data_IF_376557486396
#
_entry.id   IF_376557486396
#
_cell.length_a   1.000
_cell.length_b   1.000
_cell.length_c   1.000
_cell.angle_alpha   90.00
_cell.angle_beta   90.00
_cell.angle_gamma   90.00
#
_symmetry.space_group_name_H-M   'P 1'
#
loop_
_entity.id
_entity.type
_entity.pdbx_description
1 polymer ?
#
# COMPACT_ATOMS: atom_id res chain seq x y z
N UNK A 1 6.55 -7.83 -3.51
CA UNK A 1 5.37 -6.75 -3.96
C UNK A 1 5.84 -5.16 -4.38
N UNK A 2 5.52 -4.97 -6.01
CA UNK A 2 5.95 -3.78 -6.44
C UNK A 2 4.38 -2.80 -5.94
N UNK A 3 4.67 -1.59 -6.48
CA UNK A 3 3.29 -1.04 -6.42
C UNK A 3 3.70 0.63 -6.94
N UNK A 4 2.90 1.14 -7.70
CA UNK A 4 3.23 2.36 -8.91
C UNK A 4 1.48 3.23 -8.88
N UNK A 5 1.77 4.60 -9.17
CA UNK A 5 0.72 5.21 -9.73
C UNK A 5 0.42 5.54 -11.33
N UNK A 6 -0.14 5.22 -11.97
CA UNK A 6 -0.40 5.66 -12.99
C UNK A 6 -1.81 6.17 -13.93
N UNK A 7 -1.72 6.98 -14.40
CA UNK A 7 -2.95 7.20 -15.48
C UNK A 7 -4.38 7.66 -13.93
N UNK A 8 -3.92 7.74 -12.64
CA UNK A 8 -4.93 7.82 -12.26
C UNK A 8 -5.69 6.53 -11.32
N UNK A 9 -4.66 5.57 -11.79
CA UNK A 9 -4.97 4.17 -10.77
C UNK A 9 -3.62 3.90 -10.16
N UNK A 10 -3.96 3.57 -8.34
CA UNK A 10 -2.89 2.95 -8.00
C UNK A 10 -2.76 1.45 -8.60
N UNK A 11 -1.69 0.70 -8.69
CA UNK A 11 -1.51 -0.43 -9.20
C UNK A 11 -0.26 -0.96 -8.05
N UNK A 12 -1.38 -2.41 -7.99
CA UNK A 12 0.05 -3.62 -6.43
C UNK A 12 0.07 -4.83 -7.44
N UNK A 13 1.45 -5.10 -7.60
CA UNK A 13 1.59 -6.36 -8.64
C UNK A 13 2.74 -7.29 -8.02
N UNK A 14 2.19 -8.50 -8.28
CA UNK A 14 3.35 -9.51 -7.75
C UNK A 14 2.37 -10.76 -7.77
N UNK A 15 2.47 -11.95 -6.96
CA UNK A 15 2.05 -13.05 -7.02
C UNK A 15 1.01 -13.58 -5.71
N UNK A 16 -0.30 -12.94 -5.59
CA UNK A 16 -0.81 -12.97 -4.15
C UNK A 16 -2.00 -13.88 -4.37
N UNK A 17 -1.89 -14.44 -2.81
CA UNK A 17 -3.13 -14.79 -2.64
C UNK A 17 -4.16 -13.72 -1.86
N UNK A 18 -5.49 -13.50 -1.58
CA UNK A 18 -6.07 -12.06 -1.43
C UNK A 18 -7.22 -12.45 -1.77
N UNK A 19 -8.06 -11.27 -0.48
CA UNK A 19 -9.46 -11.66 -0.35
C UNK A 19 -10.16 -10.28 -0.61
N UNK A 20 -11.15 -9.92 -1.54
CA UNK A 20 -11.97 -8.64 -2.14
C UNK A 20 -13.66 -8.53 -1.67
N UNK A 21 -13.37 -7.30 -0.94
CA UNK A 21 -15.13 -6.62 -0.84
C UNK A 21 -15.55 -5.72 -2.30
N UNK A 22 -14.70 -5.75 -2.94
CA UNK A 22 -14.50 -4.98 -3.98
C UNK A 22 -15.57 -5.04 -5.51
N UNK A 23 -15.36 -4.58 -6.54
CA UNK A 23 -16.51 -4.79 -7.55
C UNK A 23 -15.75 -6.62 -7.81
N UNK A 24 -16.60 -7.33 -8.47
CA UNK A 24 -16.28 -8.83 -8.45
C UNK A 24 -15.18 -9.21 -7.58
N UNK A 25 -15.47 -9.08 -6.21
CA UNK A 25 -14.69 -9.40 -5.27
C UNK A 25 -15.24 -10.87 -4.88
N UNK A 26 -14.17 -11.82 -3.95
CA UNK A 26 -14.38 -12.68 -3.52
C UNK A 26 -13.12 -13.36 -2.88
N UNK A 27 -12.69 -14.66 -2.89
CA UNK A 27 -11.14 -14.94 -2.66
C UNK A 27 -10.46 -15.57 -3.74
N UNK A 28 -9.50 -15.48 -4.10
CA UNK A 28 -8.82 -16.16 -5.27
C UNK A 28 -7.15 -15.50 -5.06
N UNK A 29 -6.21 -16.52 -6.17
CA UNK A 29 -5.11 -16.14 -6.32
C UNK A 29 -4.88 -14.73 -7.49
N UNK A 30 -4.69 -13.84 -7.09
CA UNK A 30 -4.24 -12.49 -7.90
C UNK A 30 -3.02 -12.13 -8.54
N UNK A 31 -3.06 -11.62 -9.56
CA UNK A 31 -1.21 -11.23 -10.12
C UNK A 31 -1.24 -9.71 -9.68
N UNK A 32 -2.66 -8.89 -9.69
CA UNK A 32 -2.88 -7.77 -9.61
C UNK A 32 -3.77 -7.27 -8.34
N UNK A 33 -3.99 -6.33 -7.98
CA UNK A 33 -4.78 -5.32 -6.70
C UNK A 33 -4.46 -3.82 -7.36
N UNK A 34 -5.84 -3.48 -7.76
CA UNK A 34 -5.78 -1.87 -8.12
C UNK A 34 -7.29 -0.99 -7.51
N UNK A 35 -6.45 0.16 -7.54
CA UNK A 35 -7.53 1.38 -6.94
C UNK A 35 -7.74 2.48 -7.68
N UNK A 36 -8.41 2.23 -8.65
CA UNK A 36 -8.59 3.34 -9.87
C UNK A 36 -10.04 4.53 -9.63
N UNK A 37 -9.17 5.60 -9.84
CA UNK A 37 -9.97 7.33 -9.47
C UNK A 37 -11.00 7.49 -10.67
N UNK A 38 -12.18 7.33 -10.41
CA UNK A 38 -13.25 7.85 -10.99
C UNK A 38 -13.82 9.15 -11.25
N UNK A 39 -15.15 9.56 -11.82
CA UNK A 39 -15.73 11.36 -11.60
C UNK A 39 -16.35 10.73 -10.22
N UNK A 40 -16.53 11.90 -9.76
CA UNK A 40 -17.82 12.19 -8.46
C UNK A 40 -19.03 11.63 -8.93
N UNK A 41 -19.51 12.35 -10.47
CA UNK A 41 -20.95 11.64 -10.87
C UNK A 41 -20.63 10.41 -11.68
N UNK A 42 -19.63 9.31 -11.28
CA UNK A 42 -19.55 7.90 -11.68
C UNK A 42 -20.84 7.51 -11.71
N UNK A 43 -21.64 7.15 -13.29
CA UNK A 43 -22.93 6.09 -13.17
C UNK A 43 -22.53 4.73 -14.07
N UNK A 44 -21.58 4.47 -14.50
CA UNK A 44 -21.14 3.67 -15.53
C UNK A 44 -20.82 1.77 -14.82
N UNK A 45 -21.14 0.69 -15.72
CA UNK A 45 -20.53 -0.05 -15.04
C UNK A 45 -19.61 -0.35 -14.21
N UNK A 46 -19.47 0.10 -13.20
CA UNK A 46 -17.86 -0.82 -12.27
C UNK A 46 -16.95 -1.52 -12.91
N UNK A 47 -17.78 -2.84 -13.58
CA UNK A 47 -17.21 -4.24 -13.57
C UNK A 47 -16.54 -3.82 -15.33
N UNK A 48 -17.43 -3.37 -15.91
CA UNK A 48 -16.99 -3.09 -17.69
C UNK A 48 -15.50 -2.05 -17.57
N UNK A 49 -15.80 -0.89 -16.65
CA UNK A 49 -14.90 -0.26 -15.86
C UNK A 49 -13.53 -0.59 -15.84
N UNK A 50 -13.44 -1.83 -14.96
CA UNK A 50 -12.30 -1.87 -14.36
C UNK A 50 -11.31 -3.15 -15.76
N UNK A 51 -12.06 -3.64 -16.30
CA UNK A 51 -12.06 -4.87 -17.51
C UNK A 51 -11.31 -3.47 -18.48
N UNK A 52 -11.95 -2.58 -18.96
CA UNK A 52 -11.47 -1.37 -19.80
C UNK A 52 -9.55 -0.98 -19.52
N UNK A 53 -9.65 -0.46 -18.11
CA UNK A 53 -8.45 -0.22 -17.17
C UNK A 53 -7.39 -1.31 -17.69
N UNK A 54 -7.36 -2.46 -17.07
CA UNK A 54 -6.89 -3.52 -17.49
C UNK A 54 -6.00 -3.97 -18.34
N UNK A 55 -7.23 -4.03 -18.99
CA UNK A 55 -6.75 -4.47 -20.99
C UNK A 55 -6.17 -3.37 -21.33
N UNK A 56 -6.28 -2.00 -21.08
CA UNK A 56 -5.09 -0.55 -21.08
C UNK A 56 -3.86 -0.66 -20.61
N UNK A 57 -3.88 -1.77 -19.88
CA UNK A 57 -2.81 -1.44 -18.87
C UNK A 57 -1.56 -3.06 -19.35
N UNK A 58 -2.19 -3.88 -20.14
CA UNK A 58 -1.74 -5.23 -20.20
C UNK A 58 -2.25 -6.10 -18.98
N UNK A 59 -3.07 -5.79 -17.84
CA UNK A 59 -3.29 -6.74 -17.30
C UNK A 59 -4.24 -7.79 -17.44
N UNK A 60 -3.90 -9.24 -17.53
CA UNK A 60 -4.88 -9.85 -18.29
C UNK A 60 -5.35 -10.79 -17.00
N UNK A 61 -6.86 -11.00 -16.97
CA UNK A 61 -7.49 -11.77 -15.67
C UNK A 61 -6.73 -12.12 -14.10
N UNK A 62 -7.18 -12.40 -13.36
CA UNK A 62 -6.86 -12.61 -11.77
C UNK A 62 -6.48 -11.41 -11.39
N UNK A 63 -7.51 -10.60 -11.33
CA UNK A 63 -6.42 -9.09 -10.27
C UNK A 63 -8.24 -8.82 -9.43
N UNK A 64 -7.86 -8.06 -8.37
CA UNK A 64 -8.99 -7.35 -7.70
C UNK A 64 -9.00 -5.59 -8.21
N UNK A 65 -10.33 -5.10 -8.18
CA UNK A 65 -9.99 -3.77 -8.51
C UNK A 65 -11.25 -2.75 -7.66
N UNK A 66 -10.71 -1.97 -6.83
CA UNK A 66 -11.60 -0.80 -6.33
C UNK A 66 -11.21 0.32 -7.61
N UNK A 67 -12.84 0.90 -6.98
CA UNK A 67 -13.31 2.34 -8.04
C UNK A 67 -13.20 2.93 -6.96
N UNK A 68 -12.69 4.51 -6.84
CA UNK A 68 -12.84 5.37 -6.10
C UNK A 68 -12.99 6.88 -6.03
N UNK A 69 -13.86 7.54 -5.89
CA UNK A 69 -13.42 9.37 -6.90
C UNK A 69 -12.30 10.39 -5.60
N UNK A 70 -11.70 9.76 -4.89
CA UNK A 70 -10.26 10.02 -4.61
C UNK A 70 -9.16 10.64 -5.43
N UNK A 71 -8.46 11.18 -5.35
CA UNK A 71 -7.47 11.59 -6.73
C UNK A 71 -6.28 10.94 -5.46
N UNK A 72 -5.38 10.26 -6.95
CA UNK A 72 -4.51 9.40 -6.10
C UNK A 72 -3.23 10.26 -6.10
N UNK A 73 -3.20 11.28 -5.56
CA UNK A 73 -2.51 12.65 -4.80
C UNK A 73 -2.62 12.54 -3.66
N UNK A 74 -4.20 12.27 -3.31
CA UNK A 74 -4.30 12.10 -1.73
C UNK A 74 -4.04 10.99 -1.17
N UNK A 75 -3.39 9.66 -1.78
CA UNK A 75 -3.19 8.18 -1.47
C UNK A 75 -2.45 8.38 -0.06
N UNK A 76 -2.58 7.58 0.60
CA UNK A 76 -1.53 7.40 1.65
C UNK A 76 -1.67 6.02 1.98
N UNK A 77 0.12 5.63 1.82
CA UNK A 77 0.26 4.74 1.78
C UNK A 77 1.37 3.97 3.20
N UNK A 78 1.02 2.82 4.02
CA UNK A 78 1.93 3.15 5.56
C UNK A 78 2.18 1.85 5.43
N UNK A 79 3.70 2.05 5.81
CA UNK A 79 4.75 0.41 5.88
C UNK A 79 4.89 0.56 6.96
N UNK A 80 4.64 -0.84 7.85
CA UNK A 80 4.74 -1.57 9.07
C UNK A 80 5.65 -2.76 9.34
N UNK A 81 6.51 -3.06 9.24
CA UNK A 81 7.21 -3.63 8.64
C UNK A 81 7.33 -4.92 7.87
N UNK A 82 6.65 -6.03 7.48
CA UNK A 82 5.51 -6.79 6.70
C UNK A 82 4.49 -6.19 5.98
N UNK A 83 3.86 -5.67 6.65
CA UNK A 83 2.73 -5.38 6.02
C UNK A 83 2.70 -3.49 5.52
N UNK A 84 1.85 -3.25 4.53
CA UNK A 84 1.71 -2.20 4.02
C UNK A 84 0.21 -1.69 3.64
N UNK A 85 -0.09 -0.59 4.15
CA UNK A 85 -1.44 -0.30 3.93
C UNK A 85 -2.20 0.38 3.45
N UNK A 86 -2.89 0.51 1.94
CA UNK A 86 -3.31 1.90 1.11
C UNK A 86 -4.29 2.35 1.47
N UNK A 87 -4.50 3.65 1.41
CA UNK A 87 -5.95 4.38 1.90
C UNK A 87 -5.93 5.07 0.95
N UNK A 88 -7.39 5.25 0.38
CA UNK A 88 -8.16 6.14 -0.68
C UNK A 88 -9.48 6.46 0.47
N UNK A 89 -9.52 7.92 1.21
CA UNK A 89 -10.48 8.35 2.08
C UNK A 89 -11.31 9.40 1.16
N UNK A 90 -12.77 8.97 1.10
CA UNK A 90 -13.67 10.73 0.97
C UNK A 90 -15.00 10.16 2.05
N UNK A 91 -15.81 10.92 2.33
CA UNK A 91 -16.75 10.90 3.51
C UNK A 91 -17.78 11.93 3.06
N UNK A 92 -18.11 12.43 1.99
CA UNK A 92 -18.86 13.46 1.61
C UNK A 92 -20.38 12.51 1.24
N UNK A 93 -19.97 10.83 1.60
CA UNK A 93 -21.26 9.98 0.58
C UNK A 93 -21.79 9.06 2.52
N UNK A 94 -22.18 9.63 3.89
CA UNK A 94 -21.91 9.09 4.94
C UNK A 94 -22.78 8.26 4.58
N UNK A 95 -22.96 6.57 5.15
CA UNK A 95 -24.88 6.12 5.50
C UNK A 95 -25.12 6.73 6.59
N UNK A 96 -26.56 7.10 6.64
CA UNK A 96 -26.93 6.00 5.54
C UNK A 96 -28.16 7.19 4.33
N UNK A 97 -27.21 8.53 4.27
CA UNK A 97 -28.00 9.52 3.27
C UNK A 97 -27.01 9.50 2.21
N UNK A 98 -27.04 8.91 1.27
CA UNK A 98 -25.88 8.80 -0.42
C UNK A 98 -27.01 10.55 -0.76
N UNK A 99 -25.73 11.00 -1.18
CA UNK A 99 -25.84 12.08 -2.21
C UNK A 99 -24.95 12.25 -3.54
N UNK A 100 -23.86 11.64 -3.51
CA UNK A 100 -22.15 11.27 -4.00
C UNK A 100 -21.60 9.91 -4.11
N UNK A 101 -21.26 9.56 -4.96
CA UNK A 101 -20.18 8.27 -4.61
C UNK A 101 -19.06 8.70 -3.90
N UNK A 102 -18.45 8.71 -2.55
CA UNK A 102 -17.88 8.89 -1.66
C UNK A 102 -17.22 7.36 -1.27
N UNK A 103 -15.69 7.20 -1.30
CA UNK A 103 -15.44 5.76 -1.21
C UNK A 103 -14.14 5.89 0.66
N UNK A 104 -14.45 5.13 1.53
CA UNK A 104 -12.71 4.58 2.00
C UNK A 104 -12.27 3.47 1.45
N UNK A 105 -11.57 2.81 0.62
CA UNK A 105 -11.12 1.76 0.07
C UNK A 105 -9.30 1.70 1.38
N UNK A 106 -9.71 0.40 1.28
CA UNK A 106 -8.55 0.03 1.53
C UNK A 106 -7.75 -1.04 1.39
N UNK A 107 -6.77 -1.01 0.79
CA UNK A 107 -6.02 -2.37 0.89
C UNK A 107 -4.59 -2.51 1.51
N UNK A 108 -5.08 -3.83 2.39
CA UNK A 108 -3.65 -4.38 3.24
C UNK A 108 -3.15 -5.53 2.43
N UNK A 109 -1.91 -5.16 2.44
CA UNK A 109 -0.66 -6.34 1.79
C UNK A 109 -0.20 -6.82 2.90
N UNK A 110 0.64 -7.98 3.10
CA UNK A 110 1.37 -8.84 3.62
C UNK A 110 2.54 -9.19 3.26
N UNK A 111 3.57 -9.50 2.96
CA UNK A 111 4.65 -9.75 3.15
C UNK A 111 4.71 -11.53 2.97
N UNK A 112 4.29 -11.77 4.73
CA UNK A 112 4.22 -13.06 4.74
C UNK A 112 3.00 -13.45 4.55
N UNK A 113 3.10 -15.10 4.42
CA UNK A 113 1.48 -15.90 4.50
C UNK A 113 0.71 -15.99 4.98
N UNK A 114 -0.76 -15.66 4.29
CA UNK A 114 -2.18 -16.06 5.33
C UNK A 114 -2.75 -16.84 4.75
N UNK A 115 -3.72 -17.65 5.30
CA UNK A 115 -4.83 -18.44 5.40
C UNK A 115 -5.94 -17.38 5.13
N UNK A 116 -6.78 -18.40 4.43
CA UNK A 116 -8.14 -17.65 4.04
C UNK A 116 -8.84 -16.93 5.31
N UNK A 117 -8.63 -17.87 6.14
CA UNK A 117 -9.43 -17.21 7.33
C UNK A 117 -8.90 -16.09 8.15
N UNK A 118 -7.33 -16.24 8.01
CA UNK A 118 -6.39 -15.16 8.39
C UNK A 118 -7.16 -13.81 7.37
N UNK A 119 -7.27 -14.08 5.92
CA UNK A 119 -7.45 -12.50 4.85
C UNK A 119 -8.72 -12.13 5.50
N UNK A 120 -9.72 -12.96 5.73
CA UNK A 120 -11.21 -12.70 6.15
C UNK A 120 -10.92 -12.08 7.54
N UNK A 121 -10.39 -12.46 8.23
CA UNK A 121 -10.29 -11.65 9.45
C UNK A 121 -9.17 -9.97 9.43
N UNK A 122 -8.19 -10.36 8.58
CA UNK A 122 -8.05 -9.06 8.05
C UNK A 122 -9.10 -7.63 7.80
N UNK A 123 -9.63 -8.15 6.88
CA UNK A 123 -10.86 -7.67 6.19
C UNK A 123 -11.78 -6.79 8.19
N UNK A 124 -11.95 -7.82 8.66
CA UNK A 124 -12.82 -7.26 9.94
C UNK A 124 -12.09 -6.40 10.40
N UNK A 125 -10.72 -6.77 11.14
CA UNK A 125 -9.64 -5.72 11.64
C UNK A 125 -9.61 -4.09 10.84
N UNK A 126 -9.18 -4.09 9.44
CA UNK A 126 -9.03 -3.17 8.82
C UNK A 126 -10.46 -1.94 9.16
N UNK A 127 -11.29 -2.48 8.97
CA UNK A 127 -13.03 -2.28 8.99
C UNK A 127 -13.41 -1.51 10.58
N UNK A 128 -12.91 -2.56 11.89
CA UNK A 128 -12.82 -2.02 12.95
C UNK A 128 -12.11 -0.70 12.82
N UNK A 129 -11.02 -0.96 12.48
CA UNK A 129 -9.53 0.41 12.77
C UNK A 129 -10.51 2.19 11.99
N UNK A 130 -10.97 1.47 10.92
CA UNK A 130 -11.56 2.53 9.69
C UNK A 130 -12.81 2.99 10.66
N UNK A 131 -13.50 2.59 11.59
CA UNK A 131 -14.90 2.75 12.39
C UNK A 131 -14.44 3.89 13.37
N UNK A 132 -13.15 2.79 14.01
CA UNK A 132 -13.02 3.92 15.37
C UNK A 132 -12.28 4.87 14.98
N UNK A 133 -11.64 5.45 13.49
CA UNK A 133 -10.49 6.03 13.49
C UNK A 133 -11.74 7.53 12.86
N UNK A 134 -12.72 7.30 12.19
CA UNK A 134 -14.12 7.99 12.15
C UNK A 134 -14.65 8.45 13.34
N UNK A 135 -14.96 7.35 14.41
CA UNK A 135 -15.50 8.16 15.29
C UNK A 135 -14.34 9.25 16.46
N UNK A 136 -13.33 9.10 16.50
CA UNK A 136 -12.39 9.58 17.03
C UNK A 136 -12.68 11.47 16.59
N UNK A 137 -12.77 11.02 15.02
CA UNK A 137 -12.93 12.51 14.37
C UNK A 137 -14.12 12.99 14.15
N UNK A 138 -14.92 12.67 14.91
CA UNK A 138 -16.16 13.01 15.20
C UNK A 138 -17.29 12.68 14.40
N UNK A 139 -17.21 11.70 13.52
CA UNK A 139 -18.27 11.08 12.49
C UNK A 139 -19.28 10.16 13.44
N UNK A 140 -20.49 10.53 12.97
CA UNK A 140 -21.61 9.42 13.40
C UNK A 140 -21.98 8.37 12.34
N UNK A 141 -21.23 8.17 11.62
CA UNK A 141 -21.59 6.54 10.94
C UNK A 141 -20.25 6.12 11.00
N UNK A 142 -20.29 4.55 9.96
CA UNK A 142 -18.62 3.78 10.64
C UNK A 142 -17.67 3.49 9.56
N UNK A 143 -18.92 4.41 8.40
CA UNK A 143 -18.32 4.38 6.70
C UNK A 143 -19.43 4.65 5.77
N UNK A 144 -18.95 4.63 4.46
CA UNK A 144 -19.54 5.17 3.63
C UNK A 144 -20.15 4.16 3.20
N UNK A 145 -21.15 4.23 1.96
CA UNK A 145 -21.99 3.57 1.18
C UNK A 145 -21.60 2.46 0.71
N UNK A 146 -20.03 2.65 0.05
CA UNK A 146 -19.48 1.63 -0.92
C UNK A 146 -17.71 1.74 -0.46
N UNK A 147 -17.59 1.69 0.48
CA UNK A 147 -16.46 1.30 1.46
C UNK A 147 -16.01 -0.33 0.99
N UNK A 148 -14.47 -0.27 0.69
CA UNK A 148 -14.16 -2.07 0.07
C UNK A 148 -13.01 -1.84 0.72
N UNK A 149 -12.76 -2.95 1.07
CA UNK A 149 -11.35 -3.73 1.28
C UNK A 149 -10.51 -4.68 0.91
N UNK A 150 -9.52 -4.57 0.39
CA UNK A 150 -8.46 -6.14 -0.52
C UNK A 150 -7.86 -5.95 0.85
N UNK A 151 -7.44 -7.30 1.37
CA UNK A 151 -6.27 -8.52 1.64
C UNK A 151 -5.57 -9.02 1.06
N UNK A 152 -4.00 -8.40 0.46
CA UNK A 152 -3.38 -9.47 -0.26
C UNK A 152 -2.13 -9.64 0.90
N UNK A 153 -1.53 -11.55 0.51
CA UNK A 153 -0.11 -11.59 1.09
C UNK A 153 0.44 -12.62 -0.25
N UNK A 154 1.60 -12.44 -0.39
CA UNK A 154 2.80 -13.01 -1.14
C UNK A 154 2.41 -14.51 -1.03
N UNK A 155 2.19 -15.06 -1.97
CA UNK A 155 1.92 -16.27 -1.96
C UNK A 155 3.04 -17.35 -1.89
N UNK A 156 2.19 -18.43 -1.82
CA UNK A 156 3.07 -19.48 -0.84
C UNK A 156 4.36 -19.01 0.10
N UNK A 157 4.22 -17.55 1.18
CA UNK A 157 5.20 -17.01 1.66
C UNK A 157 5.20 -17.84 3.56
N UNK A 158 6.22 -17.75 3.89
CA UNK A 158 6.56 -18.00 5.36
C UNK A 158 6.81 -16.85 6.01
N UNK A 159 6.48 -16.75 7.27
CA UNK A 159 5.65 -17.44 7.64
C UNK A 159 3.67 -17.71 7.71
N UNK A 160 2.96 -18.84 8.20
CA UNK A 160 1.98 -18.58 7.23
C UNK A 160 1.04 -18.18 8.50
N UNK A 161 0.46 -17.20 8.26
CA UNK A 161 -0.79 -16.47 9.79
C UNK A 161 -1.82 -17.00 9.24
N UNK A 162 -2.70 -18.06 10.92
CA UNK A 162 -3.79 -18.61 10.29
C UNK A 162 -5.11 -17.89 11.09
N UNK A 163 -4.97 -16.62 11.74
CA UNK A 163 -5.68 -15.99 12.28
C UNK A 163 -5.13 -13.96 11.94
N UNK A 164 -5.82 -13.02 12.38
CA UNK A 164 -5.44 -11.84 12.42
C UNK A 164 -5.96 -10.89 12.54
N UNK A 165 -6.78 -11.04 13.67
CA UNK A 165 -7.45 -10.48 15.05
C UNK A 165 -6.49 -9.50 15.56
N UNK A 166 -6.83 -8.09 16.40
CA UNK A 166 -6.17 -6.91 16.81
C UNK A 166 -4.78 -7.49 18.03
N UNK A 167 -5.59 -8.53 18.61
CA UNK A 167 -4.27 -9.43 19.58
C UNK A 167 -3.20 -10.06 19.13
N UNK A 168 -3.09 -9.90 17.60
CA UNK A 168 -2.00 -10.93 16.35
C UNK A 168 -1.15 -9.84 16.59
N UNK A 169 -0.27 -10.44 15.31
CA UNK A 169 1.27 -9.69 15.50
C UNK A 169 0.78 -8.48 13.53
N UNK A 170 0.21 -9.29 13.04
CA UNK A 170 -0.31 -9.20 11.76
C UNK A 170 -1.39 -7.55 11.77
N UNK A 171 -2.62 -8.64 12.98
CA UNK A 171 -3.70 -7.61 13.13
C UNK A 171 -3.46 -6.11 13.85
N UNK A 172 -3.07 -6.87 14.69
CA UNK A 172 -2.05 -4.94 15.60
C UNK A 172 -1.68 -4.40 14.56
N UNK A 173 -1.10 -4.99 13.45
CA UNK A 173 -0.32 -3.80 12.56
C UNK A 173 -1.18 -2.58 11.61
N UNK A 174 -1.76 -4.02 10.87
CA UNK A 174 -3.11 -3.70 10.24
C UNK A 174 -4.00 -2.26 10.89
N UNK A 175 -3.96 -3.04 12.39
CA UNK A 175 -4.91 -2.06 12.94
C UNK A 175 -4.90 -0.35 13.02
N UNK A 176 -3.07 -0.52 13.23
CA UNK A 176 -2.19 0.51 13.93
C UNK A 176 -2.48 1.52 12.58
N UNK A 177 -1.54 1.35 11.12
CA UNK A 177 -1.79 1.53 10.19
C UNK A 177 -3.34 2.59 9.71
N UNK A 178 -3.99 1.54 9.83
CA UNK A 178 -5.59 2.39 9.24
C UNK A 178 -5.76 3.56 10.47
N UNK A 179 -5.64 2.89 11.39
CA UNK A 179 -6.40 4.25 12.64
C UNK A 179 -5.38 5.02 12.26
N UNK A 180 -4.73 5.19 12.13
CA UNK A 180 -3.51 6.33 11.66
C UNK A 180 -3.84 7.37 10.25
N UNK A 181 -3.48 6.19 9.35
CA UNK A 181 -3.22 6.69 7.98
C UNK A 181 -4.56 7.01 7.35
N UNK A 182 -6.03 6.55 8.33
CA UNK A 182 -7.63 7.21 7.71
C UNK A 182 -7.59 9.10 8.07
N UNK A 183 -7.55 9.12 9.01
CA UNK A 183 -6.88 10.74 9.50
C UNK A 183 -6.26 11.50 7.97
N UNK A 184 -5.34 10.99 8.31
CA UNK A 184 -4.27 11.80 7.30
C UNK A 184 -4.88 11.57 5.47
N UNK A 185 -5.73 10.70 5.16
CA UNK A 185 -6.10 10.79 3.93
C UNK A 185 -7.29 11.52 3.79
N UNK A 186 -8.27 11.51 4.68
CA UNK A 186 -9.10 12.50 5.58
C UNK A 186 -8.88 14.07 5.12
N UNK A 187 -7.63 14.48 5.62
CA UNK A 187 -6.92 15.57 6.01
C UNK A 187 -6.85 15.97 4.41
N UNK A 188 -6.11 14.99 3.79
CA UNK A 188 -5.62 15.64 2.36
C UNK A 188 -6.83 15.26 1.11
N UNK A 189 -7.81 14.91 1.23
CA UNK A 189 -9.18 14.68 0.55
C UNK A 189 -9.93 16.34 0.82
N UNK A 190 -9.58 16.43 2.15
CA UNK A 190 -10.23 17.85 2.69
C UNK A 190 -9.33 19.15 2.38
N UNK A 191 -8.40 18.64 1.78
CA UNK A 191 -7.54 20.26 1.30
C UNK A 191 -7.07 20.57 2.75
N UNK A 192 -6.81 20.27 3.73
CA UNK A 192 -6.06 20.49 5.10
C UNK A 192 -4.59 20.17 5.19
N UNK A 193 -4.81 19.21 3.78
CA UNK A 193 -2.88 19.16 3.96
C UNK A 193 -2.67 18.74 2.70
N UNK A 194 -1.41 19.55 1.57
CA UNK A 194 -1.78 19.78 0.11
C UNK A 194 -0.36 18.57 0.19
N UNK A 195 -0.29 18.44 -0.75
CA UNK A 195 0.78 17.59 -1.23
C UNK A 195 0.46 17.17 -2.99
N UNK A 196 2.07 17.39 -3.85
CA UNK A 196 1.89 17.20 -4.78
C UNK A 196 1.41 15.41 -5.51
N UNK A 197 1.39 14.73 -4.58
CA UNK A 197 1.58 13.20 -5.22
C UNK A 197 1.21 12.91 -3.55
N UNK A 198 1.20 11.30 -4.02
CA UNK A 198 0.89 10.11 -3.07
C UNK A 198 1.96 10.61 -1.83
N UNK A 199 1.45 10.23 -0.02
CA UNK A 199 2.19 10.38 1.05
C UNK A 199 2.38 8.91 1.40
N UNK A 200 3.81 8.91 1.63
CA UNK A 200 4.37 7.53 2.12
C UNK A 200 4.91 7.47 3.83
N UNK A 201 3.97 6.76 4.42
CA UNK A 201 4.37 6.65 6.32
C UNK A 201 5.10 5.50 6.44
N UNK A 202 5.95 5.63 7.28
CA UNK A 202 6.84 4.40 7.82
C UNK A 202 6.65 4.14 9.12
N UNK A 203 6.63 3.24 10.19
CA UNK A 203 6.72 2.92 11.16
C UNK A 203 7.82 2.98 12.02
N UNK A 204 8.37 3.89 13.17
CA UNK A 204 9.68 4.30 13.78
C UNK A 204 9.67 3.07 14.64
N UNK A 205 10.29 2.99 15.46
CA UNK A 205 11.12 2.65 16.84
C UNK A 205 12.28 3.04 16.90
N UNK A 206 12.74 3.95 15.86
CA UNK A 206 13.91 5.19 16.46
C UNK A 206 13.08 6.01 17.26
N UNK A 207 14.07 6.35 18.46
CA UNK A 207 13.40 7.62 19.39
C UNK A 207 12.03 7.20 20.07
N UNK A 208 11.49 5.96 19.90
CA UNK A 208 9.96 5.44 20.35
C UNK A 208 9.25 5.16 19.10
N UNK A 209 7.97 4.43 19.81
CA UNK A 209 6.82 4.01 18.40
C UNK A 209 6.53 5.32 17.93
N UNK A 210 6.25 5.39 16.76
CA UNK A 210 5.84 6.77 16.17
C UNK A 210 5.45 6.26 14.03
N UNK A 211 4.96 7.12 13.73
CA UNK A 211 4.74 7.00 12.51
C UNK A 211 5.66 8.41 11.88
N UNK A 212 6.73 8.00 11.11
CA UNK A 212 6.88 9.20 10.23
C UNK A 212 6.72 9.44 8.57
N UNK A 213 5.79 10.99 8.16
CA UNK A 213 5.59 10.98 6.57
C UNK A 213 6.97 11.03 5.80
N UNK A 214 7.33 10.05 4.61
CA UNK A 214 8.89 10.60 4.07
C UNK A 214 8.33 11.66 3.53
N UNK A 215 9.40 12.57 3.77
CA UNK A 215 9.71 13.94 2.75
C UNK A 215 11.06 13.89 2.46
N UNK A 216 10.89 14.11 1.15
CA UNK A 216 12.67 14.61 0.55
C UNK A 216 13.17 15.77 1.02
N UNK A 217 12.81 16.54 1.92
CA UNK A 217 13.38 17.59 2.79
C UNK A 217 13.21 16.95 3.88
N UNK A 218 14.44 17.30 4.55
CA UNK A 218 14.57 17.35 6.22
C UNK A 218 14.36 16.34 6.63
N UNK A 219 14.57 15.22 6.00
CA UNK A 219 14.37 13.81 6.76
C UNK A 219 15.28 12.95 7.96
N UNK A 220 14.29 12.67 8.77
CA UNK A 220 14.68 12.27 9.65
C UNK A 220 15.88 11.56 10.38
N UNK A 221 16.01 10.35 8.96
CA UNK A 221 16.95 9.06 9.30
C UNK A 221 18.02 9.87 8.02
N UNK A 222 18.25 11.20 7.78
CA UNK A 222 19.24 11.76 7.05
C UNK A 222 20.19 11.68 7.94
N UNK A 223 21.70 11.30 7.25
CA UNK A 223 21.84 11.17 6.03
C UNK A 223 22.00 9.78 5.71
N UNK A 224 20.83 9.36 4.84
CA UNK A 224 21.50 8.24 4.36
C UNK A 224 22.45 8.49 3.59
N UNK A 225 23.29 7.47 4.24
CA UNK A 225 24.92 7.24 3.31
C UNK A 225 26.07 8.27 2.77
N UNK A 226 25.41 9.14 1.44
CA UNK A 226 26.71 9.90 1.23
C UNK A 226 26.05 11.05 0.16
N UNK A 227 26.99 12.06 -0.22
CA UNK A 227 26.31 13.61 -1.08
C UNK A 227 26.06 13.21 -1.91
N UNK A 228 24.92 13.56 -2.73
CA UNK A 228 24.30 12.83 -3.88
C UNK A 228 23.42 12.06 -3.86
N UNK A 229 23.48 11.23 -2.87
CA UNK A 229 22.04 10.57 -2.43
C UNK A 229 20.66 10.58 -3.06
N UNK A 230 20.42 9.88 -3.59
CA UNK A 230 18.59 9.80 -3.81
C UNK A 230 17.68 9.11 -3.04
N UNK A 231 17.14 9.61 -2.28
CA UNK A 231 16.34 8.85 -0.95
C UNK A 231 14.79 9.43 -1.61
N UNK A 232 14.31 8.62 -2.91
CA UNK A 232 12.87 8.91 -3.05
C UNK A 232 12.33 7.31 -3.06
N UNK A 233 13.44 6.36 -2.37
CA UNK A 233 12.21 4.66 -2.30
C UNK A 233 12.87 4.72 -0.63
N UNK A 234 12.32 5.54 0.41
CA UNK A 234 13.06 5.63 1.78
C UNK A 234 12.65 3.94 2.15
N UNK A 235 11.44 2.96 1.47
CA UNK A 235 11.74 2.05 1.47
C UNK A 235 11.41 1.39 0.31
N UNK A 236 13.11 0.52 0.09
CA UNK A 236 13.38 -0.16 -1.73
C UNK A 236 11.88 -1.29 -1.90
N UNK A 237 11.60 -0.48 -3.26
CA UNK A 237 10.76 -1.35 -3.71
C UNK A 237 10.92 -2.72 -4.55
N UNK A 238 12.31 -3.48 -4.07
CA UNK A 238 12.29 -4.23 -4.29
C UNK A 238 13.06 -5.12 -3.15
N UNK A 239 12.71 -4.45 -2.39
CA UNK A 239 13.00 -5.34 -0.79
C UNK A 239 11.90 -6.32 0.08
N UNK A 240 12.39 -7.25 0.10
CA UNK A 240 13.30 -7.64 0.21
C UNK A 240 14.17 -8.59 -1.28
N UNK A 241 15.01 -7.98 -1.65
CA UNK A 241 14.89 -8.65 -3.05
C UNK A 241 16.43 -9.81 -2.93
N UNK A 242 16.72 -10.54 -1.79
CA UNK A 242 17.32 -11.54 -1.96
C UNK A 242 18.40 -12.13 -2.39
N UNK A 243 18.97 -10.79 -3.10
CA UNK A 243 20.20 -10.57 -3.72
C UNK A 243 21.54 -10.23 -3.49
N UNK A 244 22.41 -11.54 -3.27
CA UNK A 244 23.11 -11.11 -2.07
C UNK A 244 24.88 -10.00 -3.01
N UNK A 245 24.60 -9.89 -4.11
CA UNK A 245 25.31 -8.55 -4.59
C UNK A 245 24.45 -7.24 -3.81
N UNK A 246 23.73 -7.04 -3.14
CA UNK A 246 22.97 -6.05 -2.90
C UNK A 246 22.65 -6.18 -1.67
N UNK A 247 23.14 -7.17 -0.81
CA UNK A 247 22.67 -7.08 0.53
C UNK A 247 23.03 -8.45 0.82
N UNK A 248 22.61 -9.18 2.31
CA UNK A 248 22.86 -10.40 2.92
C UNK A 248 21.70 -10.72 3.83
N UNK A 249 21.42 -12.31 4.17
CA UNK A 249 20.27 -12.31 5.25
C UNK A 249 21.33 -12.39 6.70
N UNK A 250 20.44 -11.57 7.84
CA UNK A 250 20.77 -11.45 8.97
C UNK A 250 20.06 -12.11 9.74
N UNK A 251 20.42 -12.80 10.73
CA UNK A 251 19.57 -13.45 11.70
C UNK A 251 18.93 -12.17 12.93
N UNK A 252 17.98 -12.66 12.99
CA UNK A 252 17.22 -10.99 13.79
C UNK A 252 17.06 -11.91 15.33
N UNK A 253 16.79 -11.13 16.37
CA UNK A 253 16.68 -11.38 17.11
C UNK A 253 15.83 -12.18 18.32
N UNK A 254 15.23 -12.60 17.50
CA UNK A 254 13.80 -12.71 17.53
C UNK A 254 13.92 -14.51 16.59
N UNK A 255 14.89 -15.31 16.05
CA UNK A 255 15.00 -16.29 15.95
C UNK A 255 14.70 -16.68 14.18
N UNK A 256 14.77 -15.49 13.87
CA UNK A 256 14.14 -15.48 12.45
C UNK A 256 15.50 -14.55 10.88
N UNK A 257 15.18 -14.90 9.91
CA UNK A 257 16.08 -14.44 9.37
C UNK A 257 15.81 -13.19 8.74
N UNK A 258 16.40 -12.17 8.70
CA UNK A 258 15.98 -10.67 7.82
C UNK A 258 16.72 -10.63 6.29
N UNK A 259 16.57 -9.46 5.66
CA UNK A 259 17.16 -9.11 4.57
C UNK A 259 18.01 -7.95 5.45
N UNK A 260 19.33 -7.43 5.30
CA UNK A 260 19.50 -6.18 5.52
C UNK A 260 20.61 -6.14 4.19
N UNK A 261 20.08 -4.84 3.32
CA UNK A 261 20.22 -4.41 2.37
C UNK A 261 21.04 -2.62 2.66
N UNK A 262 21.81 -2.93 4.03
CA UNK A 262 21.95 -1.38 4.24
C UNK A 262 23.45 -0.86 3.62
N UNK A 263 24.07 -1.86 2.89
CA UNK A 263 24.99 -1.31 1.31
C UNK A 263 24.29 -1.24 0.51
N UNK A 264 23.45 -1.20 0.46
CA UNK A 264 22.75 -0.86 -1.01
C UNK A 264 22.52 0.26 -1.53
N UNK A 265 23.33 0.19 -2.91
CA UNK A 265 23.36 2.00 -3.73
C UNK A 265 22.73 1.71 -5.25
N UNK A 266 21.76 0.72 -5.37
CA UNK A 266 21.62 0.43 -6.42
C UNK A 266 20.00 1.47 -6.47
N UNK A 267 19.26 2.13 -5.55
CA UNK A 267 18.02 2.77 -5.79
C UNK A 267 18.28 3.57 -5.36
N UNK A 268 19.70 4.27 -5.42
CA UNK A 268 20.56 5.41 -4.28
C UNK A 268 20.48 6.36 -5.81
N UNK A 269 21.57 5.51 -6.55
CA UNK A 269 22.16 6.05 -7.62
C UNK A 269 21.07 7.41 -8.03
N UNK A 270 20.90 8.46 -8.97
CA UNK A 270 20.08 9.29 -9.22
C UNK A 270 19.53 8.88 -10.53
N UNK A 271 20.22 8.10 -11.45
CA UNK A 271 19.90 7.70 -12.64
C UNK A 271 19.05 6.22 -13.01
N UNK A 272 19.41 5.37 -11.56
CA UNK A 272 18.72 4.19 -11.93
C UNK A 272 17.13 4.67 -11.21
N UNK A 273 17.39 5.34 -9.95
CA UNK A 273 15.83 5.84 -9.35
C UNK A 273 15.01 6.57 -10.52
N UNK A 274 15.75 7.16 -11.36
CA UNK A 274 14.58 7.79 -12.40
C UNK A 274 14.40 6.60 -13.18
N UNK A 275 14.89 5.88 -13.81
CA UNK A 275 14.55 4.70 -14.59
C UNK A 275 13.69 3.89 -13.82
N UNK A 276 13.75 3.53 -12.72
CA UNK A 276 12.55 2.73 -11.57
C UNK A 276 11.53 3.58 -11.59
N UNK A 277 11.47 5.33 -11.51
CA UNK A 277 10.01 6.00 -11.67
C UNK A 277 9.62 5.67 -12.63
N UNK A 278 10.42 6.09 -13.95
CA UNK A 278 9.27 6.15 -15.43
C UNK A 278 9.20 4.07 -15.56
N UNK A 279 9.54 3.36 -14.99
CA UNK A 279 9.56 1.89 -15.02
C UNK A 279 9.37 1.20 -14.19
N UNK A 280 8.24 0.99 -13.39
CA UNK A 280 7.82 1.08 -12.06
C UNK A 280 7.81 -0.45 -11.83
N UNK A 281 7.63 -1.24 -13.63
CA UNK A 281 7.68 -2.71 -13.35
C UNK A 281 9.26 -3.15 -13.82
N UNK A 282 10.18 -2.32 -13.66
CA UNK A 282 11.67 -2.80 -14.13
C UNK A 282 12.20 -3.85 -13.18
N UNK A 283 12.63 -5.16 -13.62
CA UNK A 283 13.27 -6.01 -13.00
C UNK A 283 14.75 -5.41 -12.49
N UNK A 284 14.80 -6.42 -10.72
CA UNK A 284 15.90 -6.17 -10.07
C UNK A 284 17.20 -6.57 -11.30
N UNK A 285 16.93 -7.25 -12.21
CA UNK A 285 17.92 -7.44 -13.11
C UNK A 285 17.97 -6.73 -14.08
N UNK A 286 16.85 -5.98 -14.38
CA UNK A 286 16.98 -5.01 -15.05
C UNK A 286 17.30 -3.69 -14.33
N UNK A 287 17.39 -3.50 -13.35
CA UNK A 287 17.87 -2.30 -13.15
C UNK A 287 19.80 -2.50 -12.66
N UNK A 288 19.87 -3.22 -12.09
CA UNK A 288 21.36 -3.78 -12.28
C UNK A 288 21.97 -3.77 -13.48
N UNK A 289 21.38 -4.20 -14.60
CA UNK A 289 22.14 -4.14 -15.75
C UNK A 289 22.10 -2.53 -16.03
N UNK A 290 21.12 -1.67 -16.14
CA UNK A 290 21.02 -0.35 -16.10
C UNK A 290 22.04 0.39 -15.56
N UNK A 291 22.64 0.06 -14.46
CA UNK A 291 23.66 0.38 -13.75
C UNK A 291 24.94 0.47 -14.09
N UNK A 292 24.79 -0.78 -14.62
CA UNK A 292 26.35 -1.23 -15.20
C UNK A 292 26.91 -0.74 -16.43
N UNK A 293 25.80 0.12 -17.58
CA UNK A 293 26.01 0.83 -18.29
C UNK A 293 26.01 2.80 -18.50
N UNK A 294 25.73 2.73 -16.81
CA UNK A 294 26.54 4.40 -16.44
C UNK A 294 27.92 4.68 -16.02
#
# INVERSE_FOLDING_TARGET
MRYFVRDGTLFIRGRFRAASTGVGGGIADVTTVLNHTVPHDFQEDPVRRLELITAWHGVFRDYFGLLTAVDMRHLCVLQYDYVTVFITAGVSNPTPSPSTPHTINIIAYSREGMADAALLETIITATGAKAWALHHLGYDFPGTTTDAVVVACERDAEPMHTYAGTLTEIGRRVHEAVLFGLPEALARQQGRVKREGPSFFIYSRYGGDHWVEWQKENCPYHPCHFAGQRCDYCYCPCYPCGDEDLGEWVNSSNGGSVWGCAGCTLLHIPEVADYMKRNPEATLAELKRFRERL
#
